data_IF_696296627471
#
_entry.id   IF_696296627471
#
_cell.length_a   1.000
_cell.length_b   1.000
_cell.length_c   1.000
_cell.angle_alpha   90.00
_cell.angle_beta   90.00
_cell.angle_gamma   90.00
#
_symmetry.space_group_name_H-M   'P 1'
#
loop_
_entity.id
_entity.type
_entity.pdbx_description
1 polymer ?
#
# COMPACT_ATOMS: atom_id res chain seq x y z
N UNK A 1 -11.79 1.30 -7.51
CA UNK A 1 -12.10 -0.39 -7.11
C UNK A 1 -11.82 -1.14 -5.32
N UNK A 2 -12.39 -1.92 -5.21
CA UNK A 2 -13.11 -2.47 -3.68
C UNK A 2 -12.08 -2.87 -3.04
N UNK A 3 -11.76 -1.41 -2.35
CA UNK A 3 -10.77 -1.60 -0.86
C UNK A 3 -11.26 -2.59 0.24
N UNK A 4 -10.56 -3.04 0.65
CA UNK A 4 -11.19 -3.83 1.48
C UNK A 4 -9.66 -3.62 2.63
N UNK A 5 -10.39 -3.22 4.23
CA UNK A 5 -9.59 -2.86 5.61
C UNK A 5 -9.89 -4.89 5.72
N UNK A 6 -8.30 -4.88 6.02
CA UNK A 6 -8.10 -6.01 6.72
C UNK A 6 -7.98 -5.62 8.07
N UNK A 7 -8.90 -6.09 9.18
CA UNK A 7 -9.24 -5.71 10.60
C UNK A 7 -8.20 -6.65 11.34
N UNK A 8 -7.95 -8.16 11.16
CA UNK A 8 -6.59 -9.11 11.53
C UNK A 8 -5.80 -8.50 11.50
N UNK A 9 -5.17 -8.61 10.39
CA UNK A 9 -3.74 -7.56 9.92
C UNK A 9 -3.51 -6.77 10.61
N UNK A 10 -4.36 -5.88 11.03
CA UNK A 10 -4.62 -4.38 11.20
C UNK A 10 -3.94 -4.84 12.67
N UNK A 11 -4.47 -5.23 13.31
CA UNK A 11 -4.12 -5.98 14.77
C UNK A 11 -2.86 -6.39 15.02
N UNK A 12 -2.66 -7.44 14.10
CA UNK A 12 -1.10 -7.95 14.30
C UNK A 12 0.03 -7.07 13.73
N UNK A 13 -0.14 -6.27 12.95
CA UNK A 13 1.24 -5.61 12.65
C UNK A 13 1.16 -3.82 12.85
N UNK A 14 0.25 -3.37 13.43
CA UNK A 14 -0.28 -2.66 14.54
C UNK A 14 0.86 -1.59 15.09
N UNK A 15 1.52 -2.17 16.02
CA UNK A 15 2.22 -2.18 16.81
C UNK A 15 3.59 -2.11 16.22
N UNK A 16 4.17 -3.00 15.25
CA UNK A 16 5.42 -2.48 14.38
C UNK A 16 5.24 -1.51 13.22
N UNK A 17 4.24 -1.26 12.32
CA UNK A 17 4.32 -0.44 11.53
C UNK A 17 3.33 1.03 11.42
N UNK A 18 2.28 0.81 12.83
CA UNK A 18 1.44 1.70 13.17
C UNK A 18 0.12 1.94 12.34
N UNK A 19 -0.35 2.87 12.47
CA UNK A 19 -2.33 2.75 12.46
C UNK A 19 -2.42 2.51 11.16
N UNK A 20 -3.08 1.12 10.73
CA UNK A 20 -2.90 0.43 9.77
C UNK A 20 -4.63 1.04 9.24
N UNK A 21 -3.98 2.01 7.95
CA UNK A 21 -5.68 2.47 7.45
C UNK A 21 -5.89 1.52 6.20
N UNK A 22 -5.35 0.63 5.07
CA UNK A 22 -6.08 0.08 4.17
C UNK A 22 -5.10 -1.29 3.21
N UNK A 23 -5.26 -2.16 2.63
CA UNK A 23 -5.01 -2.74 1.43
C UNK A 23 -5.07 -2.56 0.35
N UNK A 24 -4.27 -2.40 -0.49
CA UNK A 24 -4.40 -2.37 -1.71
C UNK A 24 -3.73 -3.70 -2.64
N UNK A 25 -5.17 -4.09 -3.27
CA UNK A 25 -4.81 -5.15 -4.18
C UNK A 25 -4.59 -4.67 -5.44
N UNK A 26 -3.80 -5.02 -6.57
CA UNK A 26 -3.76 -4.97 -8.06
C UNK A 26 -5.06 -5.60 -8.09
N UNK A 27 -6.40 -5.24 -9.23
CA UNK A 27 -6.99 -5.83 -9.68
C UNK A 27 -6.77 -5.93 -11.59
N UNK A 28 -7.12 -6.65 -12.55
CA UNK A 28 -7.88 -8.16 -11.74
C UNK A 28 -7.05 -9.36 -11.28
N UNK A 29 -5.72 -9.15 -11.23
CA UNK A 29 -4.87 -10.40 -10.68
C UNK A 29 -4.23 -10.83 -9.61
N UNK A 30 -4.54 -9.49 -8.85
CA UNK A 30 -3.99 -9.48 -7.36
C UNK A 30 -2.23 -9.45 -7.21
N UNK A 31 -1.62 -9.13 -8.66
CA UNK A 31 -0.14 -9.03 -8.90
C UNK A 31 0.61 -7.54 -7.73
N UNK A 32 0.32 -7.18 -6.61
CA UNK A 32 0.39 -6.07 -6.31
C UNK A 32 -0.16 -5.97 -4.93
N UNK A 33 0.27 -6.10 -3.51
CA UNK A 33 -0.17 -5.82 -2.72
C UNK A 33 -0.07 -4.77 -1.65
N UNK A 34 -0.40 -3.35 -1.95
CA UNK A 34 0.07 -2.27 -0.96
C UNK A 34 -0.59 -2.09 0.19
N UNK A 35 -0.07 -2.47 1.63
CA UNK A 35 -0.25 -2.71 2.77
C UNK A 35 -0.06 -0.74 3.55
N UNK A 36 -0.74 0.32 3.49
CA UNK A 36 -0.51 1.73 4.30
C UNK A 36 -0.97 1.52 5.63
N UNK A 37 -0.21 2.12 5.92
CA UNK A 37 0.40 2.55 7.23
C UNK A 37 0.47 3.70 7.82
N UNK A 38 -0.07 4.41 8.66
CA UNK A 38 0.11 6.05 9.05
C UNK A 38 0.68 5.90 10.33
N UNK A 39 2.08 6.81 10.67
CA UNK A 39 2.84 7.02 11.73
C UNK A 39 3.57 7.99 12.13
N UNK A 40 2.26 8.61 12.90
CA UNK A 40 2.34 10.13 12.87
C UNK A 40 1.89 11.24 11.90
N UNK A 41 2.88 11.80 11.86
CA UNK A 41 2.48 12.78 9.92
C UNK A 41 2.97 11.93 9.15
N UNK A 42 3.69 10.52 8.68
CA UNK A 42 4.21 9.88 8.06
C UNK A 42 3.08 8.76 7.41
N UNK A 43 3.21 8.30 6.23
CA UNK A 43 2.37 7.52 5.73
C UNK A 43 2.98 6.64 5.23
N UNK A 44 3.06 5.40 5.59
CA UNK A 44 3.80 4.46 4.78
C UNK A 44 3.37 3.27 3.99
N UNK A 45 3.55 3.46 2.59
CA UNK A 45 2.70 2.15 1.71
C UNK A 45 3.89 0.64 1.62
N UNK A 46 3.30 -0.06 1.87
CA UNK A 46 4.53 -1.56 2.00
C UNK A 46 4.17 -2.17 0.93
N UNK A 47 4.53 -2.39 -0.28
CA UNK A 47 4.19 -2.80 -1.45
C UNK A 47 4.99 -4.35 -1.75
N UNK A 48 4.05 -5.53 -1.77
CA UNK A 48 5.00 -6.70 -1.72
C UNK A 48 4.10 -7.14 -3.25
N UNK A 49 5.06 -7.83 -3.61
CA UNK A 49 4.93 -8.93 -5.34
C UNK A 49 5.08 -10.04 -5.01
N UNK A 50 4.34 -10.71 -5.47
CA UNK A 50 4.25 -12.23 -5.64
C UNK A 50 5.57 -12.66 -6.68
N UNK A 51 6.54 -13.83 -6.11
CA UNK A 51 7.51 -14.29 -6.66
C UNK A 51 7.56 -14.68 -8.36
N UNK A 52 8.03 -13.82 -9.07
CA UNK A 52 7.83 -14.35 -10.89
C UNK A 52 7.71 -13.24 -11.61
N UNK A 53 6.91 -11.98 -10.94
CA UNK A 53 6.77 -11.01 -11.60
C UNK A 53 7.94 -9.76 -11.42
N UNK A 54 7.99 -9.14 -12.42
CA UNK A 54 9.24 -8.22 -12.65
C UNK A 54 9.06 -7.29 -12.42
N UNK A 55 9.30 -6.83 -10.97
CA UNK A 55 8.96 -5.37 -10.15
C UNK A 55 8.91 -4.34 -10.79
N UNK A 56 9.89 -4.01 -11.66
CA UNK A 56 10.32 -3.30 -12.69
C UNK A 56 8.94 -2.74 -13.35
N UNK A 57 8.45 -4.09 -14.36
CA UNK A 57 7.00 -3.54 -15.19
C UNK A 57 5.83 -3.16 -14.64
N UNK A 58 5.94 -3.75 -13.23
CA UNK A 58 4.98 -3.64 -12.22
C UNK A 58 5.06 -2.40 -11.19
N UNK A 59 5.80 -1.76 -11.27
CA UNK A 59 6.15 -0.65 -10.48
C UNK A 59 5.80 0.86 -11.15
N UNK A 60 5.64 1.15 -12.11
CA UNK A 60 5.35 2.39 -13.08
C UNK A 60 3.33 2.69 -12.18
N UNK A 61 2.48 1.48 -13.18
CA UNK A 61 1.42 2.26 -13.04
C UNK A 61 0.82 1.82 -12.03
N UNK A 62 1.40 0.98 -10.76
CA UNK A 62 0.88 0.73 -9.46
C UNK A 62 1.37 1.98 -8.71
N UNK A 63 1.70 2.74 -9.11
CA UNK A 63 2.70 3.29 -8.30
C UNK A 63 1.93 5.03 -8.26
N UNK A 64 1.56 5.10 -9.45
CA UNK A 64 0.05 6.01 -10.21
C UNK A 64 -0.53 5.81 -9.44
N UNK A 65 -1.72 4.67 -9.68
CA UNK A 65 -2.75 4.40 -8.95
C UNK A 65 -2.37 4.70 -7.30
N UNK A 66 -1.91 4.63 -6.29
CA UNK A 66 -1.57 4.18 -5.41
C UNK A 66 -1.24 5.93 -5.26
N UNK A 67 -0.31 6.51 -6.10
CA UNK A 67 -0.32 8.09 -5.60
C UNK A 67 -1.10 9.08 -6.20
N UNK A 68 -2.61 8.52 -7.06
CA UNK A 68 -3.41 9.04 -6.89
C UNK A 68 -3.96 9.39 -5.79
N UNK A 69 -4.24 7.65 -5.45
CA UNK A 69 -5.26 7.62 -4.15
C UNK A 69 -4.61 8.55 -2.89
N UNK A 70 -3.29 8.69 -2.74
CA UNK A 70 -2.25 9.27 -1.66
C UNK A 70 -2.86 10.79 -1.80
N UNK A 71 -3.23 10.94 -3.07
CA UNK A 71 -3.58 12.77 -3.33
C UNK A 71 -4.81 12.82 -3.31
N UNK A 72 -5.90 12.07 -3.24
CA UNK A 72 -7.34 12.66 -2.79
C UNK A 72 -7.14 12.31 -1.68
N UNK A 73 -6.70 11.43 -0.65
CA UNK A 73 -6.26 11.34 0.69
C UNK A 73 -5.59 12.23 1.67
N UNK A 74 -5.30 13.47 0.77
CA UNK A 74 -4.41 14.20 1.09
C UNK A 74 -3.44 13.88 2.33
N UNK A 75 -2.57 13.14 1.91
CA UNK A 75 -1.00 12.19 2.39
C UNK A 75 -0.52 12.24 1.20
N UNK A 76 -0.18 12.67 -0.26
CA UNK A 76 1.04 12.67 -0.92
C UNK A 76 2.26 12.94 -0.52
N UNK A 77 2.41 13.95 0.06
CA UNK A 77 3.56 14.53 0.28
C UNK A 77 4.34 13.70 1.60
N UNK A 78 3.71 12.85 1.90
CA UNK A 78 4.02 12.36 3.63
C UNK A 78 3.93 10.56 2.91
N UNK A 79 3.67 10.22 1.70
CA UNK A 79 3.59 8.82 1.56
C UNK A 79 5.25 8.47 1.64
N UNK A 80 5.66 7.49 1.94
CA UNK A 80 6.91 6.74 1.53
C UNK A 80 6.24 5.11 1.04
N UNK A 81 7.00 4.96 0.08
CA UNK A 81 7.07 3.58 -0.43
C UNK A 81 8.15 2.66 0.09
N UNK A 82 7.97 1.42 0.32
CA UNK A 82 8.65 0.55 0.74
C UNK A 82 8.13 -0.88 0.34
N UNK A 83 9.26 -1.27 -0.87
CA UNK A 83 9.32 -2.26 -1.80
C UNK A 83 9.53 -3.59 -0.67
N UNK A 84 9.08 -4.89 -0.38
CA UNK A 84 9.57 -6.02 -0.12
C UNK A 84 9.24 -7.00 -1.04
#
# INVERSE_FOLDING_TARGET
>A
MPFKKDSKFAAEVGNVYGEYLITFISEPRGEVRADIFRRGSRVDARLSFPTGIDASEVKESYVTDLEEYAKEKGFLDRLHLIYS
#
